data_IF_046183750991
#
_entry.id   IF_046183750991
#
_cell.length_a   1.000
_cell.length_b   1.000
_cell.length_c   1.000
_cell.angle_alpha   90.00
_cell.angle_beta   90.00
_cell.angle_gamma   90.00
#
_symmetry.space_group_name_H-M   'P 1'
#
loop_
_entity.id
_entity.type
_entity.pdbx_description
1 polymer ?
#
# COMPACT_ATOMS: atom_id res chain seq x y z
N UNK A 1 -8.96 15.96 -20.16
CA UNK A 1 -7.34 15.01 -20.85
C UNK A 1 -7.82 13.81 -21.32
N UNK A 2 -7.61 13.20 -22.64
CA UNK A 2 -7.92 12.30 -23.11
C UNK A 2 -7.01 11.22 -22.30
N UNK A 3 -7.73 10.36 -21.40
CA UNK A 3 -7.43 9.47 -20.26
C UNK A 3 -5.82 8.47 -21.42
N UNK A 4 -5.73 8.06 -22.60
CA UNK A 4 -4.74 7.75 -23.60
C UNK A 4 -3.64 8.90 -22.89
N UNK A 5 -3.87 9.95 -23.23
CA UNK A 5 -2.79 10.70 -23.36
C UNK A 5 -2.42 11.01 -21.91
N UNK A 6 -2.84 10.61 -20.92
CA UNK A 6 -1.88 10.22 -19.40
C UNK A 6 -1.46 9.40 -18.94
N UNK A 7 -1.49 8.01 -20.07
CA UNK A 7 -1.10 6.69 -20.04
C UNK A 7 -0.09 6.97 -20.57
N UNK A 8 0.24 7.47 -21.99
CA UNK A 8 1.33 7.55 -22.84
C UNK A 8 2.15 8.92 -21.90
N UNK A 9 1.73 9.43 -21.26
CA UNK A 9 2.89 10.57 -20.29
C UNK A 9 3.80 9.60 -19.23
N UNK A 10 3.17 8.56 -18.90
CA UNK A 10 3.60 7.31 -17.94
C UNK A 10 4.61 6.27 -18.52
N UNK A 11 3.67 6.05 -20.14
CA UNK A 11 4.80 5.40 -21.12
C UNK A 11 6.16 5.72 -21.35
N UNK A 12 6.12 6.90 -21.43
CA UNK A 12 7.52 7.62 -22.11
C UNK A 12 8.19 8.05 -20.57
N UNK A 13 7.44 8.09 -19.55
CA UNK A 13 8.38 8.54 -18.38
C UNK A 13 8.83 7.53 -17.49
N UNK A 14 8.06 6.39 -17.58
CA UNK A 14 8.89 5.53 -16.32
C UNK A 14 8.70 4.19 -16.86
N UNK A 15 8.77 3.15 -16.20
CA UNK A 15 9.07 1.83 -16.64
C UNK A 15 7.51 1.46 -17.16
N UNK A 16 8.36 0.53 -18.35
CA UNK A 16 7.32 -0.34 -19.03
C UNK A 16 6.21 -0.98 -17.90
N UNK A 17 6.41 -1.31 -16.67
CA UNK A 17 5.88 -2.38 -16.07
C UNK A 17 4.80 -1.09 -15.15
N UNK A 18 5.46 -0.14 -14.41
CA UNK A 18 4.72 1.25 -14.83
C UNK A 18 3.56 1.62 -15.47
N UNK A 19 3.87 1.60 -16.60
CA UNK A 19 3.06 2.00 -17.91
C UNK A 19 1.89 0.73 -18.09
N UNK A 20 2.37 -0.39 -17.59
CA UNK A 20 1.49 -1.16 -18.24
C UNK A 20 0.45 -1.71 -17.09
N UNK A 21 0.88 -1.40 -15.96
CA UNK A 21 0.29 -0.92 -14.25
C UNK A 21 -0.92 0.04 -14.58
N UNK A 22 -0.33 1.05 -15.00
CA UNK A 22 -1.38 2.45 -15.03
C UNK A 22 -2.45 2.20 -16.22
N UNK A 23 -2.62 1.67 -17.49
CA UNK A 23 -2.91 1.44 -18.39
C UNK A 23 -4.07 0.22 -17.78
N UNK A 24 -3.84 -0.92 -16.87
CA UNK A 24 -4.49 -1.35 -16.54
C UNK A 24 -5.89 -1.33 -15.63
N UNK A 25 -5.12 -0.10 -14.57
CA UNK A 25 -5.68 0.20 -13.62
C UNK A 25 -7.07 1.04 -14.10
N UNK A 26 -6.52 2.16 -15.21
CA UNK A 26 -7.90 2.76 -15.63
C UNK A 26 -8.32 2.32 -16.36
N UNK A 27 -7.76 0.81 -17.06
CA UNK A 27 -8.94 0.56 -18.18
C UNK A 27 -10.36 -0.21 -17.02
N UNK A 28 -9.33 -0.53 -15.82
CA UNK A 28 -10.72 -1.01 -14.93
C UNK A 28 -11.79 -0.57 -14.47
N UNK A 29 -11.08 1.20 -14.67
CA UNK A 29 -11.96 2.04 -14.09
C UNK A 29 -12.97 2.55 -15.06
N UNK A 30 -12.39 2.71 -16.23
CA UNK A 30 -13.11 3.77 -17.16
C UNK A 30 -13.37 2.05 -18.31
N UNK A 31 -14.49 2.35 -19.27
CA UNK A 31 -14.77 1.66 -20.13
C UNK A 31 -14.18 2.03 -21.29
N UNK A 32 -13.65 2.70 -21.62
CA UNK A 32 -12.79 2.77 -22.99
C UNK A 32 -11.85 4.55 -22.52
N UNK A 33 -10.51 3.82 -22.24
CA UNK A 33 -9.11 4.36 -21.69
C UNK A 33 -9.04 5.96 -22.97
N UNK A 34 -9.11 4.85 -24.62
CA UNK A 34 -8.45 5.51 -25.86
C UNK A 34 -9.55 6.88 -26.10
N UNK A 35 -10.91 6.94 -25.57
CA UNK A 35 -11.61 8.14 -26.24
C UNK A 35 -11.92 8.64 -25.00
N UNK A 36 -12.00 8.10 -24.32
CA UNK A 36 -13.14 8.97 -22.84
C UNK A 36 -11.58 10.13 -22.24
N UNK A 37 -12.44 10.98 -21.83
CA UNK A 37 -11.75 12.61 -21.20
C UNK A 37 -12.09 12.38 -19.81
N UNK A 38 -10.88 12.94 -19.08
CA UNK A 38 -10.81 12.62 -17.39
C UNK A 38 -9.99 13.93 -17.19
N UNK A 39 -10.29 14.55 -15.60
CA UNK A 39 -9.46 15.09 -15.31
C UNK A 39 -8.26 14.99 -14.67
N UNK A 40 -7.09 15.53 -15.34
CA UNK A 40 -5.94 14.65 -14.75
C UNK A 40 -5.44 15.29 -13.16
N UNK A 41 -6.30 15.92 -12.06
CA UNK A 41 -6.45 15.26 -10.77
C UNK A 41 -6.64 14.00 -10.34
N UNK A 42 -8.28 13.66 -10.66
CA UNK A 42 -8.42 13.03 -10.65
C UNK A 42 -7.93 11.16 -10.91
N UNK A 43 -6.92 11.19 -12.22
CA UNK A 43 -5.99 10.23 -12.44
C UNK A 43 -5.39 10.11 -11.77
N UNK A 44 -4.52 11.12 -11.38
CA UNK A 44 -3.92 11.40 -9.89
C UNK A 44 -4.39 10.87 -8.54
N UNK A 45 -5.75 11.61 -8.30
CA UNK A 45 -5.86 10.76 -7.06
C UNK A 45 -5.95 9.53 -6.86
N UNK A 46 -6.55 8.78 -8.20
CA UNK A 46 -6.53 7.42 -8.02
C UNK A 46 -5.22 6.45 -8.29
N UNK A 47 -4.42 7.60 -8.49
CA UNK A 47 -2.87 6.56 -8.59
C UNK A 47 -2.16 7.05 -7.13
N UNK A 48 -2.51 7.84 -6.23
CA UNK A 48 -2.08 8.18 -5.16
C UNK A 48 -2.47 6.95 -4.27
N UNK A 49 -3.87 7.07 -4.19
CA UNK A 49 -4.66 6.17 -3.97
C UNK A 49 -4.14 4.42 -3.73
N UNK A 50 -3.18 3.85 -2.78
CA UNK A 50 -2.55 3.07 -2.72
C UNK A 50 -3.63 1.85 -1.99
N UNK A 51 -4.69 1.81 -1.74
CA UNK A 51 -5.84 0.87 -1.57
C UNK A 51 -6.22 0.72 -2.80
N UNK A 52 -6.76 1.82 -3.77
CA UNK A 52 -6.78 1.33 -5.63
C UNK A 52 -5.70 0.86 -6.41
N UNK A 53 -4.76 1.26 -5.97
CA UNK A 53 -3.81 0.74 -6.92
C UNK A 53 -3.15 -0.56 -6.55
N UNK A 54 -3.51 -1.81 -5.07
CA UNK A 54 -3.46 -2.63 -4.77
C UNK A 54 -4.80 -3.10 -5.15
N UNK A 55 -6.47 -2.97 -5.44
CA UNK A 55 -7.11 -3.87 -5.68
C UNK A 55 -7.30 -3.85 -6.92
N UNK A 56 -6.71 -3.23 -7.59
CA UNK A 56 -6.43 -3.03 -9.41
C UNK A 56 -5.50 -3.88 -9.93
N UNK A 57 -4.58 -3.99 -9.09
CA UNK A 57 -3.36 -5.22 -9.54
C UNK A 57 -3.07 -6.08 -8.67
N UNK A 58 -3.92 -6.45 -8.16
CA UNK A 58 -4.08 -7.94 -7.59
C UNK A 58 -4.40 -9.12 -8.68
N UNK A 59 -5.22 -8.51 -9.17
CA UNK A 59 -5.35 -10.09 -10.66
C UNK A 59 -4.16 -9.65 -11.71
N UNK A 60 -3.84 -8.78 -11.76
CA UNK A 60 -2.06 -8.22 -12.33
C UNK A 60 -0.95 -9.06 -11.82
N UNK A 61 -0.64 -9.46 -10.54
CA UNK A 61 0.34 -9.11 -10.01
C UNK A 61 0.79 -10.78 -10.44
N UNK A 62 0.36 -12.11 -10.69
CA UNK A 62 1.15 -13.23 -10.42
C UNK A 62 1.82 -13.53 -11.36
N UNK A 63 1.50 -13.31 -13.50
CA UNK A 63 2.76 -13.22 -14.09
C UNK A 63 3.96 -12.21 -14.67
N UNK A 64 2.87 -11.20 -13.92
CA UNK A 64 3.77 -9.80 -14.97
C UNK A 64 4.51 -9.31 -13.46
N UNK A 65 4.52 -9.80 -12.79
CA UNK A 65 5.57 -8.78 -11.86
C UNK A 65 7.02 -10.55 -11.41
N UNK A 66 6.40 -11.40 -11.81
CA UNK A 66 7.41 -12.46 -11.77
C UNK A 66 8.70 -12.22 -12.79
N UNK A 67 7.97 -11.47 -14.43
CA UNK A 67 8.71 -11.60 -15.14
C UNK A 67 9.63 -10.17 -15.11
N UNK A 68 8.89 -9.00 -14.39
CA UNK A 68 9.81 -7.95 -14.67
C UNK A 68 10.59 -7.87 -12.64
N UNK A 69 10.47 -8.77 -12.35
CA UNK A 69 10.96 -8.75 -11.05
C UNK A 69 10.60 -7.40 -9.79
N UNK A 70 9.13 -7.16 -9.98
CA UNK A 70 8.53 -5.99 -9.30
C UNK A 70 7.41 -6.61 -8.72
N UNK A 71 6.71 -5.38 -8.07
CA UNK A 71 5.56 -5.53 -6.85
C UNK A 71 5.20 -4.35 -6.76
N UNK A 72 3.85 -4.53 -6.34
CA UNK A 72 3.00 -3.09 -6.42
C UNK A 72 3.48 -2.10 -5.18
N UNK A 73 4.24 -2.28 -4.41
CA UNK A 73 4.68 -1.32 -3.71
C UNK A 73 6.01 -0.43 -4.35
N UNK A 74 6.73 -1.50 -5.59
CA UNK A 74 7.67 -0.81 -6.54
C UNK A 74 6.67 0.15 -7.38
N UNK A 75 5.75 -0.55 -7.82
CA UNK A 75 5.47 0.45 -9.13
C UNK A 75 4.73 1.51 -8.42
N UNK A 76 3.96 1.64 -7.22
CA UNK A 76 3.39 2.57 -6.47
C UNK A 76 4.89 3.77 -6.39
N UNK A 77 5.60 3.26 -5.52
CA UNK A 77 6.96 4.29 -5.16
C UNK A 77 7.33 4.80 -6.56
N UNK A 78 7.47 4.09 -8.13
CA UNK A 78 7.89 4.73 -8.92
C UNK A 78 6.71 5.41 -9.33
N UNK A 79 5.45 5.57 -9.22
CA UNK A 79 4.44 6.24 -9.78
C UNK A 79 4.57 7.77 -8.86
N UNK A 80 4.92 7.43 -7.49
CA UNK A 80 4.94 8.68 -6.45
C UNK A 80 5.47 9.63 -6.33
N UNK A 81 7.04 8.80 -6.60
CA UNK A 81 8.19 9.69 -7.36
C UNK A 81 8.62 10.42 -8.73
N UNK A 82 7.28 9.89 -9.78
CA UNK A 82 7.05 10.60 -10.94
C UNK A 82 6.57 11.90 -10.90
N UNK A 83 5.33 11.74 -10.10
CA UNK A 83 4.16 12.72 -10.36
C UNK A 83 4.31 13.30 -8.43
N UNK A 84 5.27 12.92 -8.25
CA UNK A 84 5.73 14.10 -6.81
C UNK A 84 4.81 13.91 -5.57
N UNK A 85 4.05 12.55 -5.46
CA UNK A 85 3.14 12.00 -4.29
C UNK A 85 4.03 12.01 -3.18
N UNK A 86 3.53 11.81 -1.78
CA UNK A 86 4.18 12.07 -0.75
C UNK A 86 4.00 10.51 0.21
N UNK A 87 4.42 9.53 -0.10
CA UNK A 87 4.44 7.88 0.06
C UNK A 87 3.57 7.81 1.47
N UNK A 88 4.11 8.68 2.21
CA UNK A 88 3.81 8.93 3.78
C UNK A 88 2.56 9.85 3.66
N UNK A 89 1.21 8.94 3.33
CA UNK A 89 -0.17 9.59 3.24
C UNK A 89 -1.14 8.48 4.10
N UNK A 90 -2.22 9.12 3.71
CA UNK A 90 -3.53 8.21 4.50
C UNK A 90 -3.63 7.22 3.53
N UNK A 91 -3.67 7.09 2.39
CA UNK A 91 -3.38 5.36 2.01
C UNK A 91 -2.78 4.67 1.86
N UNK A 92 -1.17 5.00 2.37
CA UNK A 92 -0.09 3.95 3.18
C UNK A 92 -0.34 3.71 4.20
N UNK A 93 -0.55 4.79 5.22
CA UNK A 93 -0.73 4.60 6.57
C UNK A 93 -2.13 3.75 6.93
N UNK A 94 -3.45 4.00 6.02
CA UNK A 94 -4.37 2.77 6.63
C UNK A 94 -4.36 1.75 6.05
N UNK A 95 -3.52 0.99 5.12
CA UNK A 95 -3.28 0.04 4.55
C UNK A 95 -2.65 -0.80 5.38
N UNK A 96 -1.27 -0.35 6.27
CA UNK A 96 -0.09 -0.85 7.16
C UNK A 96 -1.34 -0.93 8.64
N UNK A 97 -1.91 0.20 8.96
CA UNK A 97 -3.48 -0.18 9.61
C UNK A 97 -4.02 -1.38 9.47
N UNK A 98 -4.95 -1.18 8.43
CA UNK A 98 -5.75 -2.63 8.31
C UNK A 98 -4.97 -4.19 8.50
N UNK A 99 -4.05 -4.08 7.93
CA UNK A 99 -2.36 -5.33 8.09
C UNK A 99 -2.68 -5.96 9.44
N UNK A 100 -2.03 -4.94 9.97
CA UNK A 100 -1.54 -5.21 12.01
C UNK A 100 -2.81 -5.44 12.21
N UNK A 101 -3.84 -4.64 12.05
CA UNK A 101 -5.60 -5.18 12.40
C UNK A 101 -5.95 -6.88 12.17
N UNK A 102 -5.55 -7.60 11.12
CA UNK A 102 -6.04 -8.66 10.61
C UNK A 102 -4.82 -9.63 11.60
N UNK A 103 -3.67 -9.50 11.98
CA UNK A 103 -2.73 -10.07 12.80
C UNK A 103 -3.36 -9.56 14.62
N UNK A 104 -4.66 -10.58 14.74
CA UNK A 104 -4.71 -10.22 16.48
C UNK A 104 -4.22 -11.34 16.92
N UNK A 105 -4.15 -10.96 18.43
CA UNK A 105 -3.42 -11.57 19.19
C UNK A 105 -3.39 -12.96 19.19
N UNK A 106 -4.59 -13.63 19.57
CA UNK A 106 -4.92 -15.21 19.00
C UNK A 106 -4.30 -15.90 17.66
N UNK A 107 -4.51 -14.94 16.54
CA UNK A 107 -4.02 -15.48 15.27
C UNK A 107 -2.42 -15.59 15.28
N UNK A 108 -1.53 -14.87 15.88
CA UNK A 108 0.01 -14.66 15.83
C UNK A 108 0.19 -16.16 17.42
N UNK A 109 -0.37 -15.75 18.44
CA UNK A 109 -0.46 -17.19 19.48
C UNK A 109 -0.63 -18.67 18.83
N UNK A 110 -1.17 -18.76 17.58
CA UNK A 110 -1.94 -20.06 17.13
C UNK A 110 -0.72 -20.72 16.31
N UNK A 111 0.00 -19.57 15.89
CA UNK A 111 1.66 -20.55 15.32
C UNK A 111 1.98 -21.03 16.14
N UNK A 112 2.36 -22.45 14.96
CA UNK A 112 2.88 -23.50 15.89
C UNK A 112 4.39 -23.57 16.30
N UNK A 113 4.98 -22.65 15.35
CA UNK A 113 6.49 -22.58 15.02
C UNK A 113 6.97 -21.07 15.63
N UNK A 114 7.55 -21.26 16.84
CA UNK A 114 8.51 -20.40 17.44
C UNK A 114 9.55 -19.12 16.79
N UNK A 115 9.76 -20.09 15.63
CA UNK A 115 11.00 -19.17 15.05
C UNK A 115 9.81 -18.21 14.00
N UNK A 116 8.90 -18.19 13.64
CA UNK A 116 7.96 -17.76 12.20
C UNK A 116 7.00 -16.83 13.19
N UNK A 117 6.55 -17.36 14.90
CA UNK A 117 6.30 -16.50 15.54
C UNK A 117 7.00 -15.49 15.86
N UNK A 118 8.08 -15.01 16.07
CA UNK A 118 9.04 -14.43 16.54
C UNK A 118 8.75 -13.31 15.06
N UNK A 119 9.28 -13.90 14.01
CA UNK A 119 9.58 -13.21 12.97
C UNK A 119 8.00 -12.37 12.70
N UNK A 120 6.99 -12.76 12.82
CA UNK A 120 5.68 -12.15 12.66
C UNK A 120 5.42 -10.93 13.96
N UNK A 121 5.89 -11.21 15.20
CA UNK A 121 6.14 -10.17 16.05
C UNK A 121 6.93 -8.77 15.54
N UNK A 122 8.19 -8.92 15.43
CA UNK A 122 9.35 -8.47 14.71
C UNK A 122 8.84 -7.63 13.64
N UNK A 123 8.17 -8.20 12.45
CA UNK A 123 7.46 -8.06 11.15
C UNK A 123 5.94 -7.03 11.29
N UNK A 124 5.85 -6.93 12.79
CA UNK A 124 4.37 -6.20 13.21
C UNK A 124 4.74 -4.91 13.81
N UNK A 125 6.45 -5.21 14.88
CA UNK A 125 7.04 -3.59 15.51
C UNK A 125 7.73 -3.44 14.42
N UNK A 126 8.24 -3.62 13.67
CA UNK A 126 8.65 -2.77 12.86
C UNK A 126 7.57 -1.91 11.57
N UNK A 127 6.39 -2.29 11.06
CA UNK A 127 5.05 -1.77 10.91
C UNK A 127 4.73 -0.33 11.80
N UNK A 128 4.68 -1.05 13.39
CA UNK A 128 3.98 0.02 13.77
C UNK A 128 5.32 1.03 14.07
N UNK A 129 6.59 0.60 14.04
CA UNK A 129 7.65 2.07 14.02
C UNK A 129 7.33 2.85 12.87
N UNK A 130 7.00 2.29 11.85
CA UNK A 130 6.62 3.09 10.55
C UNK A 130 5.61 3.77 10.82
N UNK A 131 4.26 3.56 11.52
CA UNK A 131 3.27 4.13 11.82
C UNK A 131 2.95 5.32 13.04
N UNK A 132 3.94 5.12 13.74
CA UNK A 132 4.55 6.56 14.42
C UNK A 132 5.53 7.24 14.18
N UNK A 133 6.42 6.83 13.17
CA UNK A 133 7.11 7.64 13.10
C UNK A 133 6.87 8.57 11.55
N UNK A 134 5.37 8.20 10.79
CA UNK A 134 5.02 8.61 10.19
C UNK A 134 4.41 10.61 10.01
N UNK A 135 4.48 11.17 8.84
CA UNK A 135 4.42 12.58 8.70
C UNK A 135 2.85 12.59 9.36
N UNK A 136 2.22 11.90 8.48
CA UNK A 136 0.68 11.56 8.48
C UNK A 136 0.08 11.01 9.64
N UNK A 137 0.48 9.86 10.78
CA UNK A 137 0.07 10.02 11.71
C UNK A 137 0.58 11.07 12.94
N UNK A 138 1.74 11.87 12.58
CA UNK A 138 1.83 13.33 13.47
C UNK A 138 0.87 14.29 13.23
N UNK A 139 0.74 14.58 12.26
CA UNK A 139 -0.14 15.87 11.43
C UNK A 139 -1.81 15.25 11.95
N UNK A 140 -2.14 13.92 12.50
CA UNK A 140 -3.46 13.95 12.84
C UNK A 140 -3.62 12.87 14.09
N UNK A 141 -2.59 13.13 14.69
CA UNK A 141 -2.41 11.94 16.01
C UNK A 141 -3.47 12.43 17.18
N UNK A 142 -4.35 13.04 17.38
CA UNK A 142 -5.60 13.21 17.73
C UNK A 142 -6.68 12.15 17.58
N UNK A 143 -6.78 12.35 16.07
CA UNK A 143 -7.44 11.39 15.74
C UNK A 143 -7.12 9.64 15.39
N UNK A 144 -5.98 9.01 15.46
CA UNK A 144 -5.27 8.45 15.44
C UNK A 144 -4.91 7.81 16.59
N UNK A 145 -4.26 8.26 17.62
CA UNK A 145 -3.37 7.64 18.99
C UNK A 145 -4.47 6.70 19.28
N UNK A 146 -5.35 6.08 19.41
CA UNK A 146 -6.58 5.26 19.77
C UNK A 146 -6.52 4.01 19.16
N UNK A 147 -5.81 4.83 17.81
CA UNK A 147 -6.39 3.04 17.05
C UNK A 147 -4.72 2.51 17.15
N UNK A 148 -3.48 3.24 17.00
CA UNK A 148 -2.13 2.99 17.18
C UNK A 148 -2.37 2.22 18.46
N UNK A 149 -2.54 3.42 19.55
CA UNK A 149 -2.25 2.59 21.02
C UNK A 149 -3.09 1.06 21.38
N UNK A 150 -4.26 0.48 20.33
CA UNK A 150 -4.77 -0.54 20.69
C UNK A 150 -4.16 -1.51 19.79
N UNK A 151 -2.94 -1.14 19.13
CA UNK A 151 -2.30 -2.23 17.96
C UNK A 151 -1.05 -1.96 18.56
N UNK A 152 -0.23 -1.37 19.69
CA UNK A 152 0.46 -1.37 20.38
C UNK A 152 0.10 -2.79 21.48
N UNK A 153 -0.83 -2.45 22.44
CA UNK A 153 -1.12 -3.33 23.20
C UNK A 153 -1.70 -4.63 22.68
N UNK A 154 -2.17 -4.93 21.53
CA UNK A 154 -2.15 -6.25 20.99
C UNK A 154 -1.05 -6.57 20.63
N UNK A 155 -0.12 -6.17 19.84
CA UNK A 155 0.90 -6.71 19.81
C UNK A 155 2.15 -7.26 21.52
N UNK A 156 2.08 -6.40 22.81
CA UNK A 156 2.80 -6.29 24.19
C UNK A 156 2.18 -7.27 24.83
N UNK A 157 0.99 -8.18 24.34
CA UNK A 157 0.26 -8.88 24.88
C UNK A 157 0.37 -10.03 24.27
N UNK A 158 0.61 -10.18 23.27
CA UNK A 158 1.57 -11.47 22.32
C UNK A 158 2.81 -12.17 22.56
N UNK A 159 3.78 -10.74 22.68
CA UNK A 159 5.33 -10.78 23.78
C UNK A 159 5.09 -11.15 24.79
N UNK A 160 4.41 -11.25 26.22
CA UNK A 160 4.35 -11.37 27.12
C UNK A 160 4.09 -12.96 27.09
N UNK A 161 2.93 -13.11 26.33
CA UNK A 161 2.29 -14.37 26.00
C UNK A 161 3.69 -15.55 26.40
N UNK A 162 4.47 -14.91 24.94
CA UNK A 162 5.50 -15.68 24.40
C UNK A 162 6.43 -15.75 25.16
N UNK A 163 7.19 -15.41 26.01
CA UNK A 163 8.46 -15.09 26.85
C UNK A 163 9.67 -14.78 25.86
N UNK A 164 8.51 -13.64 24.99
CA UNK A 164 9.54 -12.84 24.17
C UNK A 164 9.85 -10.94 24.61
#
# INVERSE_FOLDING_TARGET
MKIIDFIDEVKFNCSEIAYLSTYHILNKIYDDVETQEENKEILLDILENYSLVLQYLNDYAGPIYRRHNSSTKKIYDELSSYFGFDTDNKYTFEHIVKKLKTQTPSLIMSLEDDEIKLQTIENFEEKLEVLTSSKYYTQNKNDLEEKINKLQKNISLVRRASNF
#
